data_IF_566018907624
#
_entry.id   IF_566018907624
#
_cell.length_a   1.000
_cell.length_b   1.000
_cell.length_c   1.000
_cell.angle_alpha   90.00
_cell.angle_beta   90.00
_cell.angle_gamma   90.00
#
_symmetry.space_group_name_H-M   'P 1'
#
loop_
_entity.id
_entity.type
_entity.pdbx_description
1 polymer ?
#
# COMPACT_ATOMS: atom_id res chain seq x y z
N UNK A 1 34.31 -23.76 -12.39
CA UNK A 1 33.71 -23.49 -11.67
C UNK A 1 32.56 -22.55 -11.54
N UNK A 2 31.30 -22.35 -11.73
CA UNK A 2 30.32 -21.53 -11.91
C UNK A 2 29.72 -21.97 -11.09
N UNK A 3 29.77 -21.28 -9.76
CA UNK A 3 28.56 -21.80 -8.53
C UNK A 3 27.18 -20.61 -8.48
N UNK A 4 26.87 -20.67 -9.47
CA UNK A 4 25.70 -19.57 -9.03
C UNK A 4 24.93 -20.04 -8.58
N UNK A 5 25.49 -19.91 -7.09
CA UNK A 5 24.38 -19.80 -5.82
C UNK A 5 23.23 -19.29 -6.24
N UNK A 6 21.51 -19.80 -6.56
CA UNK A 6 20.49 -19.04 -6.48
C UNK A 6 20.50 -18.92 -4.85
N UNK A 7 20.97 -17.87 -4.53
CA UNK A 7 20.00 -17.15 -2.79
C UNK A 7 18.89 -17.67 -2.93
N UNK A 8 18.07 -17.97 -2.66
CA UNK A 8 16.69 -18.16 -2.30
C UNK A 8 16.74 -16.96 -0.92
N UNK A 9 16.03 -15.69 -1.69
CA UNK A 9 15.74 -14.55 -0.94
C UNK A 9 14.95 -14.83 -0.06
N UNK A 10 14.76 -15.61 0.99
CA UNK A 10 14.09 -16.16 1.85
C UNK A 10 13.43 -15.03 2.59
N UNK A 11 12.17 -14.97 2.66
CA UNK A 11 10.95 -14.05 3.12
C UNK A 11 11.03 -13.28 4.39
N UNK A 12 11.60 -14.06 5.03
CA UNK A 12 11.31 -14.46 6.13
C UNK A 12 13.13 -14.04 6.94
N UNK A 13 13.45 -12.63 6.66
CA UNK A 13 14.38 -12.02 7.17
C UNK A 13 14.26 -11.41 7.95
N UNK A 14 14.95 -10.71 8.80
CA UNK A 14 14.79 -9.64 10.46
C UNK A 14 14.18 -8.16 9.75
N UNK A 15 15.38 -7.91 8.20
CA UNK A 15 15.08 -6.85 7.89
C UNK A 15 13.45 -7.23 7.18
N UNK A 16 12.77 -7.96 6.50
CA UNK A 16 11.83 -7.98 5.90
C UNK A 16 10.54 -8.11 6.86
N UNK A 17 10.43 -8.52 8.24
CA UNK A 17 9.91 -8.49 9.48
C UNK A 17 9.68 -7.35 9.92
N UNK A 18 10.92 -6.59 10.03
CA UNK A 18 11.24 -5.01 10.25
C UNK A 18 10.13 -4.01 9.71
N UNK A 19 10.30 -4.40 8.22
CA UNK A 19 9.57 -3.41 7.31
C UNK A 19 8.29 -3.88 7.10
N UNK A 20 7.66 -4.97 7.20
CA UNK A 20 6.46 -5.29 7.12
C UNK A 20 5.91 -5.23 8.59
N UNK A 21 6.31 -5.11 9.62
CA UNK A 21 5.69 -4.11 10.94
C UNK A 21 5.37 -2.72 10.74
N UNK A 22 6.39 -2.27 10.26
CA UNK A 22 6.55 -0.56 10.07
C UNK A 22 5.66 -0.25 8.71
N UNK A 23 5.40 -1.13 8.02
CA UNK A 23 4.49 -1.00 7.01
C UNK A 23 3.07 -1.03 7.21
N UNK A 24 2.86 -1.44 8.61
CA UNK A 24 1.78 -2.57 8.93
C UNK A 24 0.91 -1.09 9.62
N UNK A 25 2.17 -0.46 10.34
CA UNK A 25 1.18 0.58 11.39
C UNK A 25 1.30 1.90 10.02
N UNK A 26 1.90 1.99 9.24
CA UNK A 26 1.53 3.05 8.84
C UNK A 26 -0.11 2.93 7.74
N UNK A 27 -0.20 1.50 7.67
CA UNK A 27 -0.93 0.92 6.27
C UNK A 27 -2.63 1.54 7.23
N UNK A 28 -2.41 1.01 8.43
CA UNK A 28 -3.04 1.26 9.16
C UNK A 28 -3.28 2.96 9.89
N UNK A 29 -2.19 3.92 9.92
CA UNK A 29 -2.49 4.84 10.60
C UNK A 29 -2.76 5.81 9.29
N UNK A 30 -1.66 5.86 8.33
CA UNK A 30 -2.09 6.29 7.13
C UNK A 30 -3.09 6.14 6.45
N UNK A 31 -3.49 4.94 6.72
CA UNK A 31 -5.26 4.73 5.83
C UNK A 31 -6.48 5.61 6.96
N UNK A 32 -6.35 5.68 7.76
CA UNK A 32 -7.19 6.77 8.84
C UNK A 32 -7.17 8.39 8.08
N UNK A 33 -5.64 8.39 8.17
CA UNK A 33 -5.13 9.84 8.40
C UNK A 33 -5.50 9.93 6.78
N UNK A 34 -5.44 9.41 5.47
CA UNK A 34 -6.02 9.88 4.06
C UNK A 34 -7.41 9.97 4.25
N UNK A 35 -7.76 8.63 4.12
CA UNK A 35 -9.42 8.85 4.40
C UNK A 35 -10.04 8.92 5.31
N UNK A 36 -10.25 9.30 6.70
CA UNK A 36 -10.73 9.56 7.58
C UNK A 36 -10.30 10.64 8.26
N UNK A 37 -9.15 11.37 7.43
CA UNK A 37 -9.32 12.56 8.27
C UNK A 37 -9.43 13.54 7.06
N UNK A 38 -8.50 13.56 5.92
CA UNK A 38 -7.96 14.44 5.00
C UNK A 38 -8.99 14.71 3.66
N UNK A 39 -9.34 13.25 3.62
CA UNK A 39 -10.69 13.10 2.19
C UNK A 39 -11.98 12.70 2.72
N UNK A 40 -12.22 12.42 4.09
CA UNK A 40 -13.28 12.25 4.43
C UNK A 40 -14.47 12.67 3.99
N UNK A 41 -14.41 14.19 3.78
CA UNK A 41 -15.40 14.82 3.49
C UNK A 41 -15.53 15.20 2.07
N UNK A 42 -14.58 15.01 1.00
CA UNK A 42 -14.38 14.95 -0.38
C UNK A 42 -15.06 13.39 -0.72
N UNK A 43 -14.39 12.46 -0.44
CA UNK A 43 -14.95 11.39 -0.50
C UNK A 43 -16.50 10.79 -0.60
N UNK A 44 -17.05 10.95 0.60
CA UNK A 44 -18.22 11.24 1.05
C UNK A 44 -19.33 12.30 -0.31
N UNK A 45 -18.83 13.16 -0.86
CA UNK A 45 -19.58 14.32 -1.52
C UNK A 45 -19.18 13.53 -2.85
N UNK A 46 -18.42 12.60 -3.42
CA UNK A 46 -18.37 11.41 -4.90
C UNK A 46 -19.00 10.59 -4.20
N UNK A 47 -19.38 10.13 -3.80
CA UNK A 47 -20.51 8.59 -3.59
C UNK A 47 -21.16 8.35 -4.89
N UNK A 48 -21.16 7.58 -5.27
CA UNK A 48 -21.53 6.94 -6.43
C UNK A 48 -23.44 6.64 -6.09
N UNK A 49 -23.84 6.18 -6.33
CA UNK A 49 -25.39 5.31 -6.22
C UNK A 49 -25.66 4.26 -5.48
N UNK A 50 -24.50 3.22 -5.23
CA UNK A 50 -24.74 2.38 -4.57
C UNK A 50 -25.03 2.53 -3.15
N UNK A 51 -25.71 2.40 -2.28
CA UNK A 51 -26.14 2.38 -0.92
C UNK A 51 -25.98 0.66 -0.11
N UNK A 52 -25.69 1.56 1.27
CA UNK A 52 -25.46 0.36 1.85
C UNK A 52 -23.98 -0.56 1.95
N UNK A 53 -23.20 0.27 1.37
CA UNK A 53 -21.50 0.02 1.18
C UNK A 53 -21.18 -0.42 2.20
N UNK A 54 -20.88 1.11 3.37
CA UNK A 54 -19.90 1.35 4.14
C UNK A 54 -20.45 0.86 5.66
N UNK A 55 -20.05 0.27 6.27
CA UNK A 55 -20.01 -0.11 8.02
C UNK A 55 -19.88 1.09 8.67
N UNK A 56 -21.07 0.51 9.59
CA UNK A 56 -21.17 2.18 10.34
C UNK A 56 -19.71 1.98 11.52
N UNK A 57 -19.53 1.28 11.73
CA UNK A 57 -18.02 1.07 12.43
C UNK A 57 -17.22 -0.05 11.55
N UNK A 58 -15.94 0.23 11.04
CA UNK A 58 -14.87 -0.77 10.50
C UNK A 58 -14.66 -1.97 11.69
N UNK A 59 -14.96 -3.29 11.52
CA UNK A 59 -14.16 -4.00 12.34
C UNK A 59 -12.94 -3.73 12.14
N UNK A 60 -12.54 -3.12 14.04
CA UNK A 60 -10.66 -2.84 13.44
C UNK A 60 -10.06 -3.61 13.63
N UNK A 61 -10.16 -5.24 13.75
CA UNK A 61 -9.59 -6.18 13.93
C UNK A 61 -9.46 -7.17 12.94
N UNK A 62 -10.15 -6.96 12.04
CA UNK A 62 -10.19 -7.65 10.27
C UNK A 62 -9.25 -6.69 9.78
N UNK A 63 -9.52 -5.38 9.69
CA UNK A 63 -8.90 -4.18 9.36
C UNK A 63 -7.02 -4.02 10.09
N UNK A 64 -7.12 -4.30 10.92
CA UNK A 64 -5.42 -4.81 11.34
C UNK A 64 -4.39 -5.83 10.93
N UNK A 65 -5.11 -7.04 10.81
CA UNK A 65 -4.91 -8.04 9.78
C UNK A 65 -4.75 -7.95 8.73
N UNK A 66 -5.52 -7.49 7.61
CA UNK A 66 -5.50 -7.12 6.45
C UNK A 66 -4.48 -6.08 6.48
N UNK A 67 -4.49 -4.81 6.81
CA UNK A 67 -3.22 -3.63 6.80
C UNK A 67 -1.95 -4.86 6.92
N UNK A 68 -1.68 -5.68 7.99
CA UNK A 68 -0.41 -7.05 8.43
C UNK A 68 -0.69 -7.55 7.21
N UNK A 69 -1.24 -8.32 6.79
CA UNK A 69 -0.76 -8.66 5.08
C UNK A 69 -0.54 -8.31 3.66
N UNK A 70 -1.39 -7.10 4.12
CA UNK A 70 -1.06 -5.94 3.04
C UNK A 70 0.47 -5.50 2.91
N UNK A 71 1.27 -4.75 4.16
CA UNK A 71 2.21 -5.10 4.76
C UNK A 71 3.24 -6.19 4.23
N UNK A 72 2.67 -7.33 4.72
CA UNK A 72 4.03 -8.06 4.40
C UNK A 72 4.08 -8.81 3.53
N UNK A 73 3.05 -8.65 2.65
CA UNK A 73 3.39 -8.99 1.16
C UNK A 73 3.60 -7.69 -0.52
N UNK A 74 3.87 -6.23 0.08
CA UNK A 74 4.64 -5.39 -0.21
C UNK A 74 6.13 -5.85 0.21
N UNK A 75 6.24 -5.53 1.82
CA UNK A 75 7.55 -5.57 1.72
C UNK A 75 8.30 -6.98 1.36
N UNK A 76 7.01 -8.12 0.87
CA UNK A 76 8.41 -9.45 0.50
C UNK A 76 8.51 -9.00 -1.17
N UNK A 77 7.51 -8.54 -1.55
CA UNK A 77 7.66 -8.02 -3.39
C UNK A 77 9.05 -6.89 -3.51
N UNK A 78 8.99 -5.85 -2.76
CA UNK A 78 10.04 -4.97 -2.53
C UNK A 78 11.11 -5.64 -2.67
N UNK A 79 11.49 -6.69 -1.68
CA UNK A 79 12.86 -7.48 -1.52
C UNK A 79 13.40 -8.19 -3.09
N UNK A 80 12.06 -8.63 -3.29
CA UNK A 80 12.24 -9.65 -4.73
C UNK A 80 12.29 -8.40 -5.98
N UNK A 81 12.13 -7.10 -5.40
CA UNK A 81 12.17 -5.75 -6.59
C UNK A 81 13.85 -5.58 -6.93
N UNK A 82 14.44 -5.49 -6.07
CA UNK A 82 16.34 -4.48 -5.75
C UNK A 82 16.36 -5.49 -5.89
N UNK A 83 17.94 -4.67 -6.62
CA UNK A 83 19.46 -5.61 -6.32
C UNK A 83 20.25 -5.45 -4.49
N UNK A 84 21.49 -6.21 -4.22
CA UNK A 84 21.73 -6.08 -2.98
C UNK A 84 21.69 -4.93 -2.22
N UNK A 85 21.95 -3.80 -2.94
CA UNK A 85 22.10 -2.68 -2.22
C UNK A 85 20.67 -2.04 -2.41
N UNK A 86 19.63 -1.85 -1.65
CA UNK A 86 18.15 -0.97 -1.30
C UNK A 86 18.41 0.24 -0.82
N UNK A 87 17.79 1.05 -1.60
CA UNK A 87 18.03 2.53 -1.23
C UNK A 87 16.41 2.95 -1.02
N UNK A 88 16.05 4.44 0.25
CA UNK A 88 15.16 4.91 0.25
C UNK A 88 14.25 5.54 -1.11
N UNK A 89 15.03 5.79 -2.67
CA UNK A 89 14.19 6.02 -3.61
C UNK A 89 13.87 5.04 -4.64
N UNK A 90 14.59 3.97 -4.24
CA UNK A 90 13.82 2.53 -5.06
C UNK A 90 12.29 2.00 -4.16
N UNK A 91 12.40 2.29 -2.95
CA UNK A 91 11.25 1.94 -1.96
C UNK A 91 9.97 3.19 -2.43
N UNK A 92 10.55 4.40 -2.87
CA UNK A 92 9.84 5.46 -2.93
C UNK A 92 8.99 5.30 -4.60
N UNK A 93 10.26 5.03 -5.74
CA UNK A 93 9.78 4.52 -7.10
C UNK A 93 8.89 2.75 -7.05
N UNK A 94 8.94 1.97 -5.79
CA UNK A 94 8.00 0.96 -5.74
C UNK A 94 6.63 0.77 -5.41
N UNK A 95 6.70 2.33 -4.70
CA UNK A 95 5.28 2.55 -3.95
C UNK A 95 4.78 3.26 -4.55
N UNK A 96 5.34 4.12 -5.91
CA UNK A 96 4.66 4.96 -6.41
C UNK A 96 3.92 3.81 -7.42
N UNK A 97 4.66 2.96 -8.33
CA UNK A 97 4.19 1.81 -9.37
C UNK A 97 2.74 1.06 -8.41
N UNK A 98 3.10 0.86 -7.21
CA UNK A 98 2.36 0.38 -6.27
C UNK A 98 0.88 0.90 -6.38
N UNK A 99 0.84 2.47 -6.13
CA UNK A 99 -0.26 3.02 -5.59
C UNK A 99 -0.85 3.50 -7.20
N UNK A 100 -0.29 3.33 -8.33
CA UNK A 100 -0.74 3.67 -9.79
C UNK A 100 -1.75 2.19 -10.29
N UNK A 101 -0.90 1.41 -9.86
CA UNK A 101 -1.91 -0.17 -9.77
C UNK A 101 -2.84 -0.14 -9.04
N UNK A 102 -2.82 -0.03 -7.68
CA UNK A 102 -4.30 -0.35 -7.06
C UNK A 102 -4.75 0.80 -6.73
N UNK A 103 -4.01 2.53 -7.05
CA UNK A 103 -5.15 3.32 -7.14
C UNK A 103 -5.75 3.81 -8.58
N UNK A 104 -5.15 3.50 -9.50
CA UNK A 104 -6.02 4.01 -10.79
C UNK A 104 -6.21 2.40 -11.65
N UNK A 105 -5.23 1.48 -11.80
CA UNK A 105 -5.45 0.31 -12.06
C UNK A 105 -6.49 -0.79 -11.89
N UNK A 106 -6.66 -0.55 -10.67
CA UNK A 106 -7.66 -1.26 -9.62
C UNK A 106 -9.05 -0.51 -9.60
N UNK A 107 -8.48 1.04 -9.04
CA UNK A 107 -10.06 2.11 -8.95
C UNK A 107 -10.88 2.37 -10.37
N UNK A 108 -10.11 2.74 -11.45
CA UNK A 108 -10.30 2.45 -12.62
C UNK A 108 -11.37 0.98 -13.23
N UNK A 109 -10.98 0.18 -12.54
CA UNK A 109 -11.58 -1.17 -12.67
C UNK A 109 -12.95 -0.98 -11.84
N UNK A 110 -13.13 -0.48 -10.90
CA UNK A 110 -14.29 -0.41 -9.73
C UNK A 110 -14.73 0.27 -10.37
N UNK A 111 -14.62 1.86 -10.61
CA UNK A 111 -15.68 2.28 -11.29
C UNK A 111 -16.17 1.88 -12.22
N UNK A 112 -15.96 1.32 -13.27
CA UNK A 112 -16.46 1.10 -14.67
C UNK A 112 -17.17 -0.06 -14.15
N UNK A 113 -17.29 -0.96 -13.11
CA UNK A 113 -18.07 -2.11 -12.65
C UNK A 113 -18.79 -2.48 -11.52
N UNK A 114 -18.80 -0.73 -10.56
CA UNK A 114 -19.63 -0.59 -9.72
C UNK A 114 -20.23 0.99 -9.50
N UNK A 115 -21.15 1.46 -8.75
CA UNK A 115 -21.43 2.47 -8.29
C UNK A 115 -21.04 3.04 -7.20
N UNK A 116 -19.73 2.58 -6.98
CA UNK A 116 -19.20 3.29 -5.63
C UNK A 116 -19.03 4.69 -5.30
N UNK A 117 -18.32 5.29 -6.25
CA UNK A 117 -17.75 6.22 -6.29
C UNK A 117 -18.11 6.98 -7.93
N UNK A 118 -18.41 8.12 -7.70
CA UNK A 118 -18.63 9.07 -9.06
C UNK A 118 -16.90 9.19 -9.60
N UNK A 119 -17.04 9.05 -10.88
CA UNK A 119 -15.70 9.46 -11.77
C UNK A 119 -14.62 10.63 -10.72
N UNK A 120 -14.72 11.80 -10.67
CA UNK A 120 -14.04 12.54 -9.62
C UNK A 120 -13.37 12.18 -8.58
N UNK A 121 -14.34 11.64 -7.60
CA UNK A 121 -14.09 10.88 -6.35
C UNK A 121 -13.32 9.55 -6.87
N UNK A 122 -13.24 8.48 -7.61
CA UNK A 122 -12.61 7.92 -8.34
C UNK A 122 -10.96 8.22 -8.89
N UNK A 123 -11.19 9.14 -9.67
CA UNK A 123 -9.68 9.82 -9.66
C UNK A 123 -8.45 10.28 -8.59
N UNK A 124 -9.47 11.33 -7.82
CA UNK A 124 -8.95 11.54 -6.49
C UNK A 124 -8.58 10.75 -5.43
N UNK A 125 -9.16 9.36 -5.24
CA UNK A 125 -9.05 8.29 -4.41
C UNK A 125 -7.68 7.75 -5.52
N UNK A 126 -7.08 7.88 -6.50
CA UNK A 126 -6.38 7.45 -7.35
C UNK A 126 -4.99 7.95 -6.91
N UNK A 127 -5.73 9.33 -6.68
CA UNK A 127 -4.11 9.87 -6.30
C UNK A 127 -3.52 9.54 -5.14
N UNK A 128 -4.76 9.62 -4.12
CA UNK A 128 -4.35 9.44 -2.36
C UNK A 128 -3.86 8.38 -2.53
N UNK A 129 -4.25 7.09 -3.30
CA UNK A 129 -3.29 5.58 -3.59
C UNK A 129 -1.86 5.80 -3.57
N UNK A 130 -1.68 6.63 -4.74
CA UNK A 130 -0.45 7.22 -5.00
C UNK A 130 0.69 7.57 -4.14
N UNK A 131 0.12 8.45 -2.93
CA UNK A 131 0.99 9.42 -2.13
C UNK A 131 0.57 8.24 -0.82
N UNK A 132 -0.08 7.29 -0.70
CA UNK A 132 -0.08 6.88 0.48
C UNK A 132 0.91 5.45 0.06
N UNK A 133 0.78 4.70 -1.07
CA UNK A 133 2.18 4.20 -1.29
C UNK A 133 3.01 4.17 -1.16
N UNK A 134 3.20 5.47 -1.87
CA UNK A 134 4.99 6.49 -2.00
C UNK A 134 5.36 6.31 -0.78
N UNK A 135 4.30 7.13 0.16
CA UNK A 135 5.42 7.00 1.75
C UNK A 135 5.25 5.55 2.63
N UNK A 136 4.75 4.69 2.13
CA UNK A 136 4.63 3.21 2.74
C UNK A 136 6.11 2.62 2.12
N UNK A 137 6.35 2.56 0.65
CA UNK A 137 7.65 2.16 0.17
C UNK A 137 8.67 3.19 0.74
N UNK A 138 8.49 4.05 0.40
CA UNK A 138 9.87 5.17 1.02
C UNK A 138 9.88 4.64 2.95
N UNK A 139 8.91 3.92 3.47
CA UNK A 139 9.30 3.55 4.99
C UNK A 139 10.39 2.28 4.84
N UNK A 140 9.79 1.29 3.83
CA UNK A 140 10.40 0.31 3.55
C UNK A 140 11.21 -0.06 3.13
N UNK A 141 11.90 1.30 2.14
CA UNK A 141 13.15 1.25 1.53
C UNK A 141 14.23 1.65 2.48
N UNK A 142 13.92 2.65 3.51
CA UNK A 142 14.97 3.05 4.70
C UNK A 142 14.82 2.08 5.72
N UNK A 143 14.08 0.96 5.80
CA UNK A 143 14.48 -0.14 6.84
C UNK A 143 15.47 -1.05 5.86
N UNK A 144 15.53 -1.14 5.03
CA UNK A 144 15.90 -1.88 4.22
C UNK A 144 17.19 -1.70 3.78
N UNK A 145 18.01 -0.17 4.15
CA UNK A 145 18.91 0.36 4.03
C UNK A 145 19.59 0.47 5.27
N UNK A 146 18.99 0.43 6.49
CA UNK A 146 19.14 1.00 8.03
C UNK A 146 19.60 -0.47 8.57
N UNK A 147 18.53 -1.77 8.44
CA UNK A 147 18.40 -3.02 8.89
C UNK A 147 19.35 -3.86 8.28
N UNK A 148 20.40 -3.70 7.33
CA UNK A 148 21.46 -4.68 6.32
C UNK A 148 21.94 -4.99 7.21
#
# INVERSE_FOLDING_TARGET
MYNNQLKIKTMFTKTNLISTIVAAVWSFMGGFLFWGILAEDFMNNHLGTATGMGKEMPDFGLLAFGCLVQAFAFSSIFRSWGSDSYTPMDGLKYGIWAGILVGFGHGLINHATTNFLDMTGSVVNGFIYIVFYAVMGLLVGLIYKKVK
#
